data_IF_504215492996
#
_entry.id   IF_504215492996
#
_cell.length_a   1.000
_cell.length_b   1.000
_cell.length_c   1.000
_cell.angle_alpha   90.00
_cell.angle_beta   90.00
_cell.angle_gamma   90.00
#
_symmetry.space_group_name_H-M   'P 1'
#
loop_
_entity.id
_entity.type
_entity.pdbx_description
1 polymer ?
#
# COMPACT_ATOMS: atom_id res chain seq x y z
N UNK A 1 5.44 33.92 -65.81
CA UNK A 1 6.40 32.83 -66.50
C UNK A 1 7.48 32.91 -65.11
N UNK A 2 7.68 32.62 -64.47
CA UNK A 2 8.30 31.50 -64.42
C UNK A 2 9.73 31.09 -64.30
N UNK A 3 10.68 30.96 -62.95
CA UNK A 3 12.09 30.22 -62.81
C UNK A 3 12.94 31.59 -62.73
N UNK A 4 13.53 31.46 -61.33
CA UNK A 4 14.68 30.75 -60.74
C UNK A 4 15.54 30.33 -61.94
N UNK A 5 16.75 31.43 -60.56
CA UNK A 5 18.08 30.61 -60.82
C UNK A 5 18.62 31.59 -59.87
N UNK A 6 19.04 31.35 -58.74
CA UNK A 6 20.75 31.08 -58.70
C UNK A 6 21.70 32.11 -58.66
N UNK A 7 22.13 32.46 -58.47
CA UNK A 7 23.65 32.71 -58.01
C UNK A 7 23.93 33.91 -57.37
N UNK A 8 23.87 34.09 -56.05
CA UNK A 8 24.93 33.66 -55.76
C UNK A 8 24.97 34.67 -53.89
N UNK A 9 25.47 34.06 -52.95
CA UNK A 9 26.52 33.91 -52.10
C UNK A 9 25.92 33.17 -50.73
N UNK A 10 25.90 31.71 -50.74
CA UNK A 10 27.38 31.07 -49.97
C UNK A 10 28.03 31.67 -49.00
N UNK A 11 27.62 32.90 -47.67
CA UNK A 11 28.23 32.85 -46.68
C UNK A 11 27.55 32.55 -45.47
N UNK A 12 27.28 31.75 -44.71
CA UNK A 12 28.16 31.19 -44.15
C UNK A 12 29.05 31.83 -43.61
N UNK A 13 28.79 32.50 -42.65
CA UNK A 13 29.17 33.33 -41.34
C UNK A 13 27.86 32.89 -40.56
N UNK A 14 27.81 32.35 -39.88
CA UNK A 14 28.17 32.00 -38.29
C UNK A 14 28.50 33.36 -37.40
N UNK A 15 26.92 33.78 -37.33
CA UNK A 15 26.74 34.14 -35.64
C UNK A 15 26.27 33.28 -34.81
N UNK A 16 27.35 32.47 -34.40
CA UNK A 16 27.11 32.36 -32.79
C UNK A 16 26.82 32.80 -32.12
N UNK A 17 25.45 32.46 -31.23
CA UNK A 17 24.99 32.66 -29.86
C UNK A 17 24.15 33.97 -29.73
N UNK A 18 22.79 33.41 -30.54
CA UNK A 18 21.45 33.95 -29.42
C UNK A 18 20.85 32.50 -30.11
N UNK A 19 20.67 31.74 -30.04
CA UNK A 19 19.41 30.50 -30.26
C UNK A 19 19.71 29.44 -29.39
N UNK A 20 18.72 30.30 -28.13
CA UNK A 20 18.40 29.89 -27.14
C UNK A 20 17.39 29.58 -27.71
N UNK A 21 17.30 28.01 -27.73
CA UNK A 21 16.12 27.19 -27.88
C UNK A 21 15.28 27.44 -26.95
N UNK A 22 13.92 27.90 -26.71
CA UNK A 22 13.40 27.43 -25.51
C UNK A 22 13.71 26.21 -25.44
N UNK A 23 14.02 25.48 -24.62
CA UNK A 23 14.11 23.85 -23.80
C UNK A 23 12.62 24.30 -23.30
N UNK A 24 11.45 23.86 -23.40
CA UNK A 24 10.35 23.64 -22.56
C UNK A 24 11.30 23.10 -21.24
N UNK A 25 11.41 23.67 -20.02
CA UNK A 25 12.14 23.66 -18.78
C UNK A 25 10.61 23.07 -18.50
N UNK A 26 10.51 21.47 -18.24
CA UNK A 26 9.90 20.59 -18.29
C UNK A 26 9.87 20.80 -16.50
N UNK A 27 9.03 21.62 -15.80
CA UNK A 27 9.02 21.72 -14.43
C UNK A 27 8.81 20.17 -14.38
N UNK A 28 9.66 19.49 -13.59
CA UNK A 28 9.17 18.44 -12.87
C UNK A 28 8.56 18.62 -11.97
N UNK A 29 7.19 18.28 -11.40
CA UNK A 29 6.30 18.43 -10.57
C UNK A 29 7.04 18.25 -9.53
N UNK A 30 7.30 18.93 -8.39
CA UNK A 30 7.58 18.20 -6.87
C UNK A 30 7.05 16.53 -7.01
N UNK A 31 7.11 15.59 -6.96
CA UNK A 31 6.77 14.42 -6.38
C UNK A 31 6.51 14.42 -4.42
N UNK A 32 5.10 14.48 -4.65
CA UNK A 32 4.63 14.96 -2.90
C UNK A 32 4.74 13.18 -2.84
N UNK A 33 5.65 12.24 -1.70
CA UNK A 33 5.33 11.38 -0.41
C UNK A 33 4.58 11.74 -0.26
N UNK A 34 3.75 10.93 -0.16
CA UNK A 34 2.55 10.88 1.28
C UNK A 34 3.22 9.70 2.09
N UNK A 35 2.35 9.86 3.29
CA UNK A 35 2.57 8.42 4.18
C UNK A 35 1.39 8.21 5.25
N UNK A 36 1.71 6.85 5.64
CA UNK A 36 0.57 6.25 6.64
C UNK A 36 0.81 5.45 7.60
N UNK A 37 0.15 5.60 8.60
CA UNK A 37 0.33 4.49 10.00
C UNK A 37 -0.22 3.50 9.55
N UNK A 38 -0.10 2.67 9.05
CA UNK A 38 -0.88 1.22 8.44
C UNK A 38 -1.52 0.68 10.27
N UNK A 39 -1.01 0.65 11.22
CA UNK A 39 -1.21 0.26 12.62
C UNK A 39 -2.31 0.55 12.95
N UNK A 40 -2.12 2.29 13.21
CA UNK A 40 -2.89 3.25 13.81
C UNK A 40 -4.42 2.48 12.64
N UNK A 41 -4.43 3.04 11.21
CA UNK A 41 -5.38 2.82 10.91
C UNK A 41 -6.22 1.50 10.76
N UNK A 42 -5.22 0.03 11.30
CA UNK A 42 -5.76 -1.30 11.43
C UNK A 42 -6.37 -1.58 12.38
N UNK A 43 -5.27 -0.94 13.79
CA UNK A 43 -6.28 -0.91 15.06
C UNK A 43 -7.48 -0.46 15.00
N UNK A 44 -7.90 0.65 14.53
CA UNK A 44 -9.03 1.56 15.03
C UNK A 44 -10.17 1.38 13.66
N UNK A 45 -9.30 0.03 12.88
CA UNK A 45 -10.99 -0.19 12.41
C UNK A 45 -12.18 -0.42 12.77
N UNK A 46 -12.88 -0.44 12.65
CA UNK A 46 -14.51 -0.62 12.64
C UNK A 46 -14.62 -2.08 13.37
N UNK A 47 -14.19 -3.01 12.14
CA UNK A 47 -14.07 -4.46 12.33
C UNK A 47 -13.42 -5.22 12.81
N UNK A 48 -12.04 -4.55 13.29
CA UNK A 48 -10.99 -5.29 14.15
C UNK A 48 -11.09 -6.03 15.73
N UNK A 49 -12.00 -5.09 16.46
CA UNK A 49 -12.50 -5.87 17.96
C UNK A 49 -13.27 -6.76 17.54
N UNK A 50 -14.13 -7.08 16.90
CA UNK A 50 -15.03 -8.11 15.74
C UNK A 50 -13.90 -9.56 15.62
N UNK A 51 -13.36 -8.69 14.78
CA UNK A 51 -11.86 -10.08 14.54
C UNK A 51 -10.89 -10.24 15.17
N UNK A 52 -10.54 -10.10 16.31
CA UNK A 52 -10.19 -9.90 17.04
C UNK A 52 -10.23 -10.94 18.28
N UNK A 53 -11.77 -10.86 18.82
CA UNK A 53 -12.39 -11.49 19.55
C UNK A 53 -12.89 -13.27 18.69
N UNK A 54 -13.12 -13.31 17.47
CA UNK A 54 -13.34 -14.20 16.76
C UNK A 54 -11.91 -15.10 16.71
N UNK A 55 -10.78 -14.62 16.74
CA UNK A 55 -9.94 -15.61 16.72
C UNK A 55 -9.49 -15.66 17.60
N UNK A 56 -9.43 -14.67 18.83
CA UNK A 56 -9.39 -15.52 19.97
C UNK A 56 -10.37 -16.62 20.55
N UNK A 57 -11.73 -16.37 20.72
CA UNK A 57 -12.38 -17.87 20.31
C UNK A 57 -11.52 -19.06 19.75
N UNK A 58 -11.34 -18.79 18.19
CA UNK A 58 -10.51 -19.72 17.35
C UNK A 58 -9.43 -20.68 18.11
N UNK A 59 -8.74 -19.85 18.77
CA UNK A 59 -7.51 -20.41 19.58
C UNK A 59 -8.17 -21.12 20.68
N UNK A 60 -9.01 -20.68 21.54
CA UNK A 60 -9.64 -21.57 22.74
C UNK A 60 -10.46 -22.32 22.09
N UNK A 61 -11.05 -22.41 21.14
CA UNK A 61 -11.35 -23.96 20.91
C UNK A 61 -10.34 -24.68 20.05
N UNK A 62 -9.65 -24.60 19.35
CA UNK A 62 -8.50 -25.47 19.10
C UNK A 62 -7.41 -25.71 20.40
N UNK A 63 -7.32 -25.21 21.34
CA UNK A 63 -6.92 -25.46 22.69
C UNK A 63 -7.68 -26.37 23.63
N UNK A 64 -9.11 -26.14 23.09
CA UNK A 64 -10.07 -26.98 24.19
C UNK A 64 -9.91 -29.08 23.22
N UNK A 65 -10.14 -28.68 21.71
CA UNK A 65 -9.96 -29.78 21.27
C UNK A 65 -9.01 -30.34 21.02
N UNK A 66 -7.50 -29.67 21.26
CA UNK A 66 -6.38 -30.61 21.68
C UNK A 66 -6.17 -31.57 22.46
N UNK A 67 -6.68 -30.71 23.90
CA UNK A 67 -7.02 -31.28 25.14
C UNK A 67 -7.53 -32.37 25.29
N UNK A 68 -9.47 -32.42 24.34
CA UNK A 68 -10.07 -33.49 24.30
C UNK A 68 -9.99 -34.91 23.76
N UNK A 69 -9.50 -34.17 22.15
CA UNK A 69 -8.49 -35.22 21.08
C UNK A 69 -7.41 -36.06 21.43
N UNK A 70 -6.49 -35.25 22.16
CA UNK A 70 -5.22 -35.79 22.23
C UNK A 70 -4.62 -36.85 23.08
N UNK A 71 -5.56 -36.79 24.40
CA UNK A 71 -5.13 -38.30 25.14
C UNK A 71 -5.40 -39.58 24.04
N UNK A 72 -6.16 -39.91 23.27
CA UNK A 72 -6.76 -40.60 22.51
C UNK A 72 -5.85 -41.02 21.35
N UNK A 73 -4.93 -40.59 21.37
CA UNK A 73 -4.19 -40.41 20.16
C UNK A 73 -2.67 -40.80 20.06
N UNK A 74 -2.18 -41.56 19.73
CA UNK A 74 -0.54 -41.89 19.40
C UNK A 74 0.46 -40.34 19.43
N UNK A 75 1.50 -40.52 18.95
CA UNK A 75 2.13 -39.39 18.87
C UNK A 75 2.28 -38.55 17.51
N UNK A 76 1.60 -39.76 16.37
CA UNK A 76 1.24 -39.41 15.53
C UNK A 76 0.11 -38.44 14.71
N UNK A 77 -0.73 -39.05 15.54
CA UNK A 77 -1.70 -38.64 15.62
C UNK A 77 -2.08 -37.35 16.28
N UNK A 78 -1.30 -37.21 17.38
CA UNK A 78 -0.88 -35.69 17.95
C UNK A 78 -0.45 -34.90 17.59
N UNK A 79 0.52 -35.21 16.30
CA UNK A 79 1.40 -33.89 15.68
C UNK A 79 0.58 -33.69 14.50
N UNK A 80 -0.10 -34.77 13.85
CA UNK A 80 -1.60 -34.55 12.73
C UNK A 80 -2.67 -33.56 13.11
N UNK A 81 -3.33 -33.94 14.46
CA UNK A 81 -4.38 -32.80 15.12
C UNK A 81 -3.69 -31.90 15.55
N UNK A 82 -2.28 -31.09 15.87
CA UNK A 82 -1.37 -30.01 16.14
C UNK A 82 -1.70 -29.38 15.22
N UNK A 83 -0.84 -30.09 13.92
CA UNK A 83 -1.11 -29.14 12.28
C UNK A 83 -2.31 -28.47 11.93
N UNK A 84 -3.45 -29.58 12.29
CA UNK A 84 -4.49 -29.62 11.45
C UNK A 84 -5.20 -28.47 12.09
N UNK A 85 -4.78 -28.02 13.63
CA UNK A 85 -5.45 -27.33 14.18
C UNK A 85 -4.40 -25.79 14.03
N UNK A 86 -3.29 -26.12 13.83
CA UNK A 86 -2.45 -24.61 13.35
C UNK A 86 -3.12 -24.15 11.86
N UNK A 87 -3.34 -24.86 10.90
CA UNK A 87 -3.55 -24.57 9.83
C UNK A 87 -5.13 -23.57 9.82
N UNK A 88 -5.80 -24.36 10.51
CA UNK A 88 -7.26 -23.68 10.97
C UNK A 88 -7.07 -22.76 11.11
N UNK A 89 -6.33 -21.97 12.80
CA UNK A 89 -5.90 -20.91 12.81
C UNK A 89 -5.17 -19.69 11.93
N UNK A 90 -4.38 -20.16 11.22
CA UNK A 90 -4.04 -20.01 9.93
C UNK A 90 -4.75 -19.12 9.21
N UNK A 91 -5.46 -20.40 8.99
CA UNK A 91 -7.03 -19.68 7.76
C UNK A 91 -8.27 -19.21 8.24
N UNK A 92 -8.18 -19.24 9.63
CA UNK A 92 -9.29 -18.19 10.38
C UNK A 92 -8.29 -16.64 10.37
N UNK A 93 -7.21 -16.64 10.42
CA UNK A 93 -6.62 -15.59 10.60
C UNK A 93 -7.05 -14.37 9.37
N UNK A 94 -6.28 -15.50 8.44
CA UNK A 94 -6.29 -14.51 7.06
C UNK A 94 -7.59 -14.50 6.47
N UNK A 95 -8.98 -15.27 6.96
CA UNK A 95 -10.57 -14.58 6.37
C UNK A 95 -11.09 -13.63 7.11
N UNK A 96 -10.60 -13.34 8.53
CA UNK A 96 -10.85 -12.30 9.62
C UNK A 96 -10.04 -11.49 9.09
N UNK A 97 -8.88 -11.19 8.46
CA UNK A 97 -7.81 -9.99 8.78
C UNK A 97 -7.95 -9.48 7.49
N UNK A 98 -7.78 -10.32 6.10
CA UNK A 98 -7.22 -9.72 4.85
C UNK A 98 -8.54 -8.96 4.40
N UNK A 99 -9.57 -9.12 4.46
CA UNK A 99 -10.54 -8.02 4.26
C UNK A 99 -10.48 -6.42 4.53
N UNK A 100 -9.78 -6.68 5.97
CA UNK A 100 -9.44 -5.33 6.89
C UNK A 100 -8.30 -4.60 6.00
N UNK A 101 -7.26 -5.51 5.80
CA UNK A 101 -6.21 -4.88 5.35
C UNK A 101 -6.82 -4.26 3.67
N UNK A 102 -7.57 -4.96 2.64
CA UNK A 102 -7.71 -4.75 1.78
C UNK A 102 -8.75 -3.61 1.67
N UNK A 103 -9.65 -2.97 2.64
CA UNK A 103 -10.06 -2.28 2.59
C UNK A 103 -9.50 -1.37 2.89
N UNK A 104 -8.43 -1.18 4.03
CA UNK A 104 -7.04 -0.10 4.18
C UNK A 104 -6.66 0.58 2.69
N UNK A 105 -5.85 -1.00 2.15
CA UNK A 105 -5.39 -0.63 0.92
C UNK A 105 -5.92 0.39 0.12
N UNK A 106 -7.39 0.07 -0.25
CA UNK A 106 -8.12 0.93 -0.89
C UNK A 106 -8.44 2.01 -0.54
N UNK A 107 -8.56 2.27 0.62
CA UNK A 107 -8.91 3.82 1.06
C UNK A 107 -7.59 4.73 1.13
N UNK A 108 -6.26 3.93 1.28
CA UNK A 108 -4.85 4.47 1.29
C UNK A 108 -5.03 5.41 -0.44
N UNK A 109 -5.03 3.79 -1.73
CA UNK A 109 -5.36 4.14 -3.04
C UNK A 109 -6.26 5.98 -3.07
N UNK A 110 -7.31 5.25 -2.59
CA UNK A 110 -8.29 6.22 -2.68
C UNK A 110 -7.99 7.76 -3.16
N UNK A 111 -7.40 8.14 -1.55
CA UNK A 111 -7.35 9.09 -0.67
C UNK A 111 -6.03 10.23 -1.40
N UNK A 112 -4.97 8.73 -1.32
CA UNK A 112 -3.60 9.22 -2.10
C UNK A 112 -3.94 9.96 -3.69
N UNK A 113 -5.05 9.45 -4.21
CA UNK A 113 -5.31 9.54 -5.75
C UNK A 113 -6.10 11.32 -5.62
N UNK A 114 -6.81 11.34 -4.92
CA UNK A 114 -7.61 12.98 -4.34
C UNK A 114 -6.35 13.79 -3.64
N UNK A 115 -5.36 13.27 -3.37
CA UNK A 115 -4.49 14.57 -3.16
C UNK A 115 -3.23 14.48 -3.96
N UNK A 116 -3.28 13.92 -5.19
CA UNK A 116 -2.37 13.89 -6.35
C UNK A 116 -0.67 13.30 -5.42
N UNK A 117 -1.16 12.24 -4.65
CA UNK A 117 -0.12 11.40 -4.34
C UNK A 117 0.25 10.50 -4.87
N UNK A 118 1.73 10.49 -5.60
CA UNK A 118 1.87 9.34 -6.22
C UNK A 118 2.34 7.98 -5.66
N UNK A 119 3.49 8.05 -4.44
CA UNK A 119 3.94 7.26 -3.48
C UNK A 119 3.39 7.54 -2.07
N UNK A 120 3.50 6.95 -1.78
CA UNK A 120 2.76 6.29 -0.20
C UNK A 120 3.51 5.00 0.70
N UNK A 121 4.64 5.95 1.90
CA UNK A 121 5.05 5.36 2.44
C UNK A 121 4.47 4.72 3.41
N UNK A 122 4.76 4.17 4.29
CA UNK A 122 5.04 3.41 5.86
C UNK A 122 5.15 4.71 6.58
N UNK A 123 4.35 4.82 7.65
CA UNK A 123 4.75 6.19 8.82
C UNK A 123 6.51 5.93 9.32
N UNK A 124 6.59 4.33 9.62
CA UNK A 124 8.02 4.03 10.25
C UNK A 124 9.54 3.74 8.86
N UNK A 125 8.96 4.50 8.23
CA UNK A 125 10.05 4.34 7.14
C UNK A 125 10.61 5.94 6.45
N UNK A 126 9.41 6.78 7.60
CA UNK A 126 9.72 8.68 7.11
C UNK A 126 10.37 9.25 8.35
N UNK A 127 11.20 9.76 8.07
CA UNK A 127 12.06 10.95 9.28
C UNK A 127 11.82 12.38 8.97
N UNK A 128 11.50 12.56 7.77
CA UNK A 128 11.48 14.57 7.92
C UNK A 128 10.77 14.14 6.45
N UNK A 129 9.77 15.40 6.63
CA UNK A 129 8.99 15.60 5.40
C UNK A 129 7.85 14.51 5.01
N UNK A 130 7.24 15.00 3.90
CA UNK A 130 6.32 14.13 3.06
C UNK A 130 4.96 14.38 3.42
N UNK A 131 3.67 13.98 3.50
CA UNK A 131 2.28 14.23 3.50
C UNK A 131 1.77 13.29 4.58
N UNK A 132 1.20 13.17 5.66
CA UNK A 132 0.33 12.51 6.50
C UNK A 132 -1.12 12.34 5.79
N UNK A 133 -1.13 10.89 5.75
CA UNK A 133 -2.40 10.86 5.16
C UNK A 133 -3.56 9.87 6.24
N UNK A 134 -3.14 9.50 7.70
CA UNK A 134 -3.42 8.41 8.47
C UNK A 134 -4.81 9.02 8.73
N UNK A 135 -4.76 10.09 9.33
CA UNK A 135 -6.13 10.70 9.75
C UNK A 135 -7.27 10.72 8.38
N UNK A 136 -6.94 10.91 7.26
CA UNK A 136 -8.02 10.79 5.96
C UNK A 136 -8.19 9.38 5.74
N UNK A 137 -6.93 8.29 5.53
CA UNK A 137 -7.32 7.02 5.45
C UNK A 137 -8.38 6.44 6.76
N UNK A 138 -8.36 6.84 8.19
CA UNK A 138 -8.69 6.86 9.09
C UNK A 138 -10.58 6.87 9.21
N UNK A 139 -10.74 7.92 8.42
CA UNK A 139 -12.58 8.54 7.93
C UNK A 139 -12.38 8.13 6.97
N UNK A 140 -11.72 7.71 6.09
CA UNK A 140 -12.38 6.67 4.83
C UNK A 140 -12.53 5.08 4.91
N UNK A 141 -11.86 4.52 6.13
CA UNK A 141 -12.58 3.45 6.41
C UNK A 141 -13.17 3.53 7.57
N UNK A 142 -14.22 4.41 7.99
CA UNK A 142 -15.22 4.37 8.96
C UNK A 142 -14.23 4.26 10.45
N UNK A 143 -12.37 4.39 10.55
CA UNK A 143 -12.45 4.19 11.88
C UNK A 143 -12.94 4.75 13.33
N UNK A 144 -13.03 5.04 14.27
CA UNK A 144 -13.73 6.12 15.00
C UNK A 144 -11.98 6.10 16.28
#
# INVERSE_FOLDING_TARGET
MKKQLMALVMALLVCVGCSGALVPATAYAAETIGYVDLNTVFSHHPDFASARAAMSLEQQNAQKEFQEKAPSLDDNGKRALDNTLTERIAKREQDLFDPIRKKILTAVHKVAKEKGINTVLSAGAVVDGGVDITNDVMKAVGAK
#
